data_IF_145357888592
#
_entry.id   IF_145357888592
#
_cell.length_a   1.000
_cell.length_b   1.000
_cell.length_c   1.000
_cell.angle_alpha   90.00
_cell.angle_beta   90.00
_cell.angle_gamma   90.00
#
_symmetry.space_group_name_H-M   'P 1'
#
loop_
_entity.id
_entity.type
_entity.pdbx_description
1 polymer ?
#
# COMPACT_ATOMS: atom_id res chain seq x y z
N UNK A 1 -10.13 -0.70 11.59
CA UNK A 1 -9.18 -1.46 11.35
C UNK A 1 -9.68 -2.71 10.43
N UNK A 2 -10.22 -2.50 9.27
CA UNK A 2 -10.83 -3.74 7.57
C UNK A 2 -9.58 -4.10 6.91
N UNK A 3 -8.60 -5.03 7.48
CA UNK A 3 -8.18 -5.85 6.54
C UNK A 3 -9.16 -6.49 5.29
N UNK A 4 -9.20 -5.92 3.99
CA UNK A 4 -10.12 -6.10 3.03
C UNK A 4 -9.35 -7.12 2.07
N UNK A 5 -9.65 -7.84 1.72
CA UNK A 5 -8.50 -8.00 0.08
C UNK A 5 -9.83 -7.48 -1.43
N UNK A 6 -8.91 -6.61 -2.13
CA UNK A 6 -9.39 -6.02 -2.63
C UNK A 6 -9.16 -6.71 -4.46
N UNK A 7 -9.41 -6.89 -5.13
CA UNK A 7 -9.18 -7.30 -6.81
C UNK A 7 -8.68 -6.46 -7.35
N UNK A 8 -7.59 -6.41 -7.87
CA UNK A 8 -6.44 -5.34 -8.52
C UNK A 8 -7.15 -4.90 -9.85
N UNK A 9 -6.96 -3.62 -9.68
CA UNK A 9 -7.19 -2.71 -11.17
C UNK A 9 -6.53 -2.57 -12.06
N UNK A 10 -5.79 -2.38 -13.30
CA UNK A 10 -4.46 -2.34 -14.09
C UNK A 10 -4.34 -0.69 -13.63
N UNK A 11 -3.26 -0.11 -13.58
CA UNK A 11 -2.58 1.02 -13.30
C UNK A 11 -3.01 1.78 -11.95
N UNK A 12 -3.54 1.07 -11.36
CA UNK A 12 -4.09 1.79 -9.76
C UNK A 12 -2.58 2.32 -8.95
N UNK A 13 -2.51 3.18 -8.17
CA UNK A 13 -1.66 3.27 -7.39
C UNK A 13 -1.88 2.91 -5.83
N UNK A 14 -0.97 3.18 -4.97
CA UNK A 14 -1.36 2.72 -3.35
C UNK A 14 -2.32 3.69 -3.08
N UNK A 15 -2.56 5.05 -3.07
CA UNK A 15 -3.22 6.04 -2.82
C UNK A 15 -4.80 5.23 -3.08
N UNK A 16 -5.06 4.67 -4.28
CA UNK A 16 -6.41 4.34 -4.88
C UNK A 16 -6.71 2.89 -4.22
N UNK A 17 -5.63 2.47 -3.67
CA UNK A 17 -6.08 0.90 -3.44
C UNK A 17 -6.53 1.52 -1.60
N UNK A 18 -5.42 2.44 -1.24
CA UNK A 18 -6.29 2.76 0.07
C UNK A 18 -7.28 3.05 0.33
N UNK A 19 -7.99 4.20 -0.72
CA UNK A 19 -9.19 4.37 -0.88
C UNK A 19 -10.58 3.34 -0.33
N UNK A 20 -9.83 2.24 -1.73
CA UNK A 20 -10.65 1.26 -2.02
C UNK A 20 -10.69 0.56 -0.84
N UNK A 21 -9.43 0.45 0.09
CA UNK A 21 -9.44 -0.52 1.27
C UNK A 21 -10.53 0.18 2.32
N UNK A 22 -11.14 1.09 2.23
CA UNK A 22 -11.47 2.13 3.46
C UNK A 22 -11.38 3.36 3.87
N UNK A 23 -9.87 3.80 3.21
CA UNK A 23 -9.41 4.80 3.23
C UNK A 23 -8.37 5.33 4.57
N UNK A 24 -7.63 5.95 4.70
CA UNK A 24 -6.17 6.35 5.60
C UNK A 24 -7.13 6.00 6.85
N UNK A 25 -6.66 5.66 7.75
CA UNK A 25 -6.69 5.68 9.68
C UNK A 25 -6.54 7.36 9.38
N UNK A 26 -6.92 8.13 11.25
CA UNK A 26 -7.09 9.58 11.05
C UNK A 26 -4.92 9.75 11.75
N UNK A 27 -4.53 8.48 11.61
CA UNK A 27 -3.18 8.45 12.28
C UNK A 27 -2.45 8.00 11.23
N UNK A 28 -2.57 7.66 10.05
CA UNK A 28 -2.00 7.05 9.26
C UNK A 28 -0.72 8.00 8.48
N UNK A 29 0.28 8.01 8.46
CA UNK A 29 1.59 8.30 7.48
C UNK A 29 0.72 8.22 5.68
N UNK A 30 0.45 9.66 5.21
CA UNK A 30 -0.06 10.00 3.72
C UNK A 30 0.95 10.53 2.51
N UNK A 31 2.32 10.33 3.01
CA UNK A 31 3.20 10.50 2.11
C UNK A 31 4.09 9.38 1.80
N UNK A 32 4.11 8.29 2.78
CA UNK A 32 4.97 7.68 2.33
C UNK A 32 3.61 6.11 3.04
N UNK A 33 4.55 4.81 1.97
CA UNK A 33 4.40 3.44 2.47
C UNK A 33 5.01 2.59 2.51
N UNK A 34 4.83 1.38 2.91
CA UNK A 34 5.42 0.44 2.87
C UNK A 34 5.11 -0.99 1.95
N UNK A 35 5.57 -0.92 0.77
CA UNK A 35 4.67 -2.02 -0.13
C UNK A 35 6.07 -3.11 0.00
N UNK A 36 5.66 -4.16 0.00
CA UNK A 36 6.02 -5.69 0.34
C UNK A 36 5.49 -6.72 -1.29
N UNK A 37 6.82 -7.00 -2.07
CA UNK A 37 6.65 -6.82 -3.33
C UNK A 37 7.61 -8.37 -2.82
N UNK A 38 7.31 -9.66 -4.00
CA UNK A 38 7.58 -10.96 -3.80
C UNK A 38 8.63 -10.90 -5.42
N UNK A 39 9.70 -10.70 -5.61
CA UNK A 39 10.62 -10.49 -7.01
C UNK A 39 11.15 -11.61 -7.09
N UNK A 40 11.82 -12.53 -8.31
CA UNK A 40 12.65 -13.51 -8.18
C UNK A 40 13.42 -13.97 -7.78
N UNK A 41 14.16 -13.06 -7.18
CA UNK A 41 15.03 -13.35 -5.35
C UNK A 41 14.62 -13.09 -4.44
N UNK A 42 13.27 -13.41 -4.29
CA UNK A 42 12.99 -13.18 -2.83
C UNK A 42 11.29 -11.71 -2.68
N UNK A 43 11.30 -11.83 -1.24
CA UNK A 43 10.95 -10.64 -1.15
C UNK A 43 11.11 -9.54 -0.68
N UNK A 44 10.74 -8.60 -1.03
CA UNK A 44 11.31 -7.12 -0.54
C UNK A 44 10.69 -6.17 -0.04
N UNK A 45 10.85 -5.68 0.85
CA UNK A 45 10.24 -4.29 1.26
C UNK A 45 10.52 -3.03 0.88
N UNK A 46 9.74 -1.98 0.33
CA UNK A 46 10.69 -0.42 0.09
C UNK A 46 9.18 0.57 0.94
N UNK A 47 9.97 1.48 1.14
CA UNK A 47 9.44 2.65 1.21
C UNK A 47 9.49 3.45 -0.10
N UNK A 48 7.85 3.81 -0.02
CA UNK A 48 7.77 4.10 -1.66
C UNK A 48 6.41 5.60 -1.51
N UNK A 49 6.80 6.67 -2.35
CA UNK A 49 5.65 7.32 -2.11
C UNK A 49 4.09 7.07 -2.94
N UNK A 50 2.74 7.32 -1.95
CA UNK A 50 1.69 6.82 -2.32
C UNK A 50 1.05 6.76 -3.42
N UNK A 51 1.51 7.75 -4.34
CA UNK A 51 1.58 7.69 -5.87
C UNK A 51 2.58 6.60 -6.42
N UNK A 52 3.16 5.63 -6.08
CA UNK A 52 3.64 4.53 -6.79
C UNK A 52 2.45 3.34 -7.18
N UNK A 53 2.95 3.22 -8.34
CA UNK A 53 1.66 2.04 -9.01
C UNK A 53 1.78 0.98 -8.05
N UNK A 54 0.85 0.39 -8.24
CA UNK A 54 0.78 -1.51 -7.19
C UNK A 54 1.19 -2.62 -8.02
N UNK A 55 0.84 -3.45 -8.40
CA UNK A 55 1.19 -5.07 -9.22
C UNK A 55 0.56 -6.53 -8.15
N UNK A 56 -0.17 -6.58 -8.93
CA UNK A 56 -0.34 -7.88 -8.58
C UNK A 56 0.36 -8.82 -7.46
N UNK A 57 -0.13 -8.88 -6.22
CA UNK A 57 0.91 -9.65 -5.30
C UNK A 57 1.55 -8.62 -4.05
N UNK A 58 1.38 -7.63 -4.51
CA UNK A 58 1.79 -6.41 -3.61
C UNK A 58 0.72 -6.39 -2.32
N UNK A 59 1.92 -6.26 -1.32
CA UNK A 59 1.28 -5.98 0.24
C UNK A 59 2.07 -4.52 0.53
N UNK A 60 0.83 -3.85 1.08
CA UNK A 60 0.48 -2.34 1.22
C UNK A 60 0.66 -2.31 2.53
N UNK A 61 1.73 -1.90 3.34
CA UNK A 61 1.46 -2.08 4.50
C UNK A 61 2.12 0.08 4.86
N UNK A 62 0.86 0.52 5.81
CA UNK A 62 0.64 1.83 6.29
C UNK A 62 0.87 2.15 7.41
N UNK A 63 2.29 2.59 7.57
CA UNK A 63 2.79 3.01 9.01
C UNK A 63 2.04 3.85 9.96
N UNK A 64 1.48 4.30 11.00
CA UNK A 64 0.93 5.31 11.42
C UNK A 64 2.22 6.55 12.05
N UNK A 65 1.58 7.48 11.92
CA UNK A 65 2.62 8.44 12.10
C UNK A 65 2.52 8.78 14.28
N UNK A 66 4.28 8.70 14.21
CA UNK A 66 4.62 8.93 15.41
C UNK A 66 4.17 10.26 15.50
N UNK A 67 3.73 11.51 16.39
CA UNK A 67 4.11 12.65 16.34
C UNK A 67 5.34 13.45 17.19
#
# INVERSE_FOLDING_TARGET
TTSGSFAYQPGITVQNAIAIAGGYSSRADQDRVLITRKNATGTATHKVPVTTQIYPGDIIYVRERWF
#
